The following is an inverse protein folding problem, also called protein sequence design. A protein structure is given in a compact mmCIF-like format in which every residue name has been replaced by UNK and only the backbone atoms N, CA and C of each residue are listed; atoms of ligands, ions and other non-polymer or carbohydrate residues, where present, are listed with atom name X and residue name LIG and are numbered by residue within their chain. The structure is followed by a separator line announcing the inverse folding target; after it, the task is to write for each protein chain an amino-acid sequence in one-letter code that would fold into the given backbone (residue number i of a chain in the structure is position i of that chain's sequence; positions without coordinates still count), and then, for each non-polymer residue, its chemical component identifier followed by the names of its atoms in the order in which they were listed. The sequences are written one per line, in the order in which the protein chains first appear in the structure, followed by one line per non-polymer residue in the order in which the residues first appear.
data_IF_154521665336
#
_entry.id   IF_154521665336
#
_cell.length_a   1.000
_cell.length_b   1.000
_cell.length_c   1.000
_cell.angle_alpha   90.00
_cell.angle_beta   90.00
_cell.angle_gamma   90.00
#
_symmetry.space_group_name_H-M   'P 1'
#
loop_
_entity.id
_entity.type
_entity.pdbx_description
1 polymer ?
#
# COMPACT_ATOMS: atom_id res chain seq x y z
N UNK A 1 -33.95 -8.50 1.38
CA UNK A 1 -32.75 -7.52 1.90
C UNK A 1 -31.77 -8.43 2.74
N UNK A 2 -33.04 -8.76 3.98
CA UNK A 2 -32.22 -9.80 4.96
C UNK A 2 -31.39 -10.74 5.15
N UNK A 3 -32.05 -11.47 4.17
CA UNK A 3 -31.49 -12.59 3.88
C UNK A 3 -30.27 -12.81 3.18
N UNK A 4 -29.98 -11.67 2.32
CA UNK A 4 -28.33 -11.42 1.89
C UNK A 4 -27.43 -11.04 3.06
N UNK A 5 -27.67 -10.26 3.69
CA UNK A 5 -27.36 -9.76 5.24
C UNK A 5 -26.69 -10.68 5.74
N UNK A 6 -27.35 -11.71 5.94
CA UNK A 6 -27.54 -12.85 6.73
C UNK A 6 -26.45 -13.63 6.76
N UNK A 7 -26.22 -14.09 4.73
CA UNK A 7 -25.45 -14.96 4.37
C UNK A 7 -24.06 -14.35 4.10
N UNK A 8 -24.03 -12.85 4.09
CA UNK A 8 -22.52 -12.16 3.78
C UNK A 8 -21.76 -12.22 5.21
N UNK A 9 -23.02 -11.90 6.56
CA UNK A 9 -22.65 -12.05 7.95
C UNK A 9 -21.52 -13.19 8.03
N UNK A 10 -22.68 -14.30 7.32
CA UNK A 10 -21.80 -15.57 7.83
C UNK A 10 -20.52 -15.82 7.27
N UNK A 11 -20.12 -16.00 6.12
CA UNK A 11 -19.04 -15.85 4.88
C UNK A 11 -18.27 -14.81 5.03
N UNK A 12 -18.23 -13.56 6.02
CA UNK A 12 -17.25 -12.52 6.33
C UNK A 12 -16.50 -13.24 7.51
N UNK A 13 -17.85 -13.78 8.55
CA UNK A 13 -17.26 -14.25 9.96
C UNK A 13 -16.48 -15.54 9.27
N UNK A 14 -16.56 -16.66 8.71
CA UNK A 14 -15.86 -17.82 8.45
C UNK A 14 -14.79 -17.30 7.76
N UNK A 15 -14.42 -16.41 6.96
CA UNK A 15 -13.17 -15.86 6.77
C UNK A 15 -12.00 -14.99 7.87
N UNK A 16 -13.03 -14.60 8.77
CA UNK A 16 -11.99 -13.90 9.65
C UNK A 16 -11.54 -14.73 10.97
N UNK A 17 -12.57 -16.18 10.53
CA UNK A 17 -12.29 -17.22 12.00
C UNK A 17 -11.07 -17.89 11.46
N UNK A 18 -10.33 -17.94 9.92
CA UNK A 18 -9.34 -18.70 9.48
C UNK A 18 -7.87 -17.93 9.87
N UNK A 19 -7.36 -18.91 10.46
CA UNK A 19 -5.91 -18.15 10.98
C UNK A 19 -4.86 -18.11 9.66
N UNK A 20 -5.29 -18.54 8.92
CA UNK A 20 -4.81 -18.39 7.45
C UNK A 20 -4.68 -16.86 7.03
N UNK A 21 -5.88 -16.50 7.11
CA UNK A 21 -6.38 -14.96 6.35
C UNK A 21 -5.57 -13.85 6.88
N UNK A 22 -5.71 -14.18 8.93
CA UNK A 22 -4.31 -13.40 9.60
C UNK A 22 -2.69 -13.27 8.82
N UNK A 23 -2.19 -14.44 8.98
CA UNK A 23 -1.24 -14.42 8.80
C UNK A 23 -0.93 -13.76 7.01
N UNK A 24 -1.70 -14.44 6.16
CA UNK A 24 -1.62 -14.00 4.31
C UNK A 24 -1.86 -11.94 4.58
N UNK A 25 -2.53 -11.59 5.71
CA UNK A 25 -2.57 -10.21 6.17
C UNK A 25 -1.42 -9.51 6.35
N UNK A 26 -1.11 -10.44 7.35
CA UNK A 26 -0.05 -9.36 8.25
C UNK A 26 0.98 -9.52 7.01
N UNK A 27 1.55 -10.58 6.78
CA UNK A 27 2.89 -10.63 5.58
C UNK A 27 1.90 -9.81 4.61
N UNK A 28 1.29 -9.36 4.05
CA UNK A 28 0.73 -8.80 2.93
C UNK A 28 0.94 -7.13 3.46
N UNK A 29 0.67 -6.22 4.74
CA UNK A 29 0.96 -5.38 5.11
C UNK A 29 2.46 -5.09 5.27
N UNK A 30 2.99 -5.98 6.25
CA UNK A 30 3.93 -5.74 6.19
C UNK A 30 5.13 -5.49 4.90
N UNK A 31 5.18 -6.31 4.15
CA UNK A 31 6.05 -6.04 2.85
C UNK A 31 5.43 -4.36 2.37
N UNK A 32 3.73 -4.42 2.12
CA UNK A 32 3.27 -3.15 1.54
C UNK A 32 4.11 -1.76 2.44
N UNK A 33 3.86 -2.07 3.62
CA UNK A 33 4.21 -0.50 4.37
C UNK A 33 5.95 -0.71 4.35
N UNK A 34 6.92 -1.47 4.52
CA UNK A 34 8.57 -1.76 3.90
C UNK A 34 8.38 -1.44 2.81
N UNK A 35 7.71 -1.28 1.56
CA UNK A 35 8.20 -0.95 0.16
C UNK A 35 7.74 0.82 -0.08
N UNK A 36 6.30 0.85 0.60
CA UNK A 36 5.75 2.27 0.96
C UNK A 36 6.70 3.15 1.41
N UNK A 37 7.22 2.52 2.71
CA UNK A 37 7.83 3.60 3.54
C UNK A 37 9.65 3.84 2.63
N UNK A 38 10.02 3.17 1.93
CA UNK A 38 11.45 3.03 1.40
C UNK A 38 11.00 4.21 -0.16
N UNK A 39 9.94 4.14 -0.38
CA UNK A 39 9.53 4.90 -1.84
C UNK A 39 9.35 6.55 -0.81
N UNK A 40 8.75 6.30 0.26
CA UNK A 40 8.42 7.82 0.63
C UNK A 40 9.64 8.81 1.50
N UNK A 41 10.66 7.41 1.98
CA UNK A 41 12.28 7.80 2.12
C UNK A 41 12.90 8.60 1.13
N UNK A 42 12.68 7.68 -0.11
CA UNK A 42 13.69 8.38 -1.41
C UNK A 42 12.83 9.56 -1.70
N UNK A 43 11.49 9.78 -1.65
CA UNK A 43 10.93 11.39 -1.86
C UNK A 43 11.41 12.58 -1.00
N UNK A 44 11.20 11.83 0.27
CA UNK A 44 12.09 12.97 1.44
C UNK A 44 13.53 13.29 0.80
N UNK A 45 14.14 12.24 0.94
CA UNK A 45 15.63 13.46 0.45
C UNK A 45 15.42 13.41 -0.84
N UNK A 46 14.86 13.95 -2.08
CA UNK A 46 14.88 14.41 -2.74
C UNK A 46 14.19 15.90 -3.57
N UNK A 47 13.54 15.53 -2.19
CA UNK A 47 12.28 16.78 -1.82
C UNK A 47 13.52 17.68 -1.33
N UNK A 48 14.24 17.38 -0.26
CA UNK A 48 15.24 18.22 0.47
C UNK A 48 16.54 18.63 -0.48
N UNK A 49 16.91 17.91 -1.64
CA UNK A 49 18.00 18.30 -2.32
C UNK A 49 17.48 19.76 -3.55
N UNK A 50 16.08 19.41 -4.13
CA UNK A 50 15.60 20.40 -4.88
C UNK A 50 15.25 21.54 -3.95
N UNK A 51 14.91 21.60 -2.40
CA UNK A 51 14.96 22.75 -2.10
C UNK A 51 16.03 23.53 -1.64
N UNK A 52 17.37 23.00 -1.66
CA UNK A 52 18.84 23.34 -1.53
C UNK A 52 19.56 24.00 -2.98
N UNK A 53 18.40 23.81 -4.24
CA UNK A 53 18.95 24.17 -5.29
C UNK A 53 17.86 25.22 -6.25
N UNK A 54 17.53 26.32 -5.85
CA UNK A 54 16.45 27.15 -6.36
C UNK A 54 16.79 27.75 -7.58
N UNK A 55 16.23 26.63 -8.57
CA UNK A 55 16.36 26.64 -10.45
C UNK A 55 16.01 25.74 -10.70
N UNK A 56 16.13 24.38 -9.97
CA UNK A 56 15.84 23.02 -10.75
C UNK A 56 14.04 23.34 -10.64
N UNK A 57 13.89 23.45 -11.84
CA UNK A 57 11.93 23.11 -12.00
C UNK A 57 11.95 21.62 -11.97
N UNK A 58 12.97 20.66 -11.10
CA UNK A 58 12.03 19.38 -11.14
C UNK A 58 10.58 19.81 -10.14
N UNK A 59 9.46 19.49 -10.50
CA UNK A 59 7.99 19.25 -10.10
C UNK A 59 8.27 17.64 -9.65
N UNK A 60 8.47 18.39 -8.67
CA UNK A 60 8.16 17.08 -7.32
C UNK A 60 6.68 16.65 -6.94
N UNK A 61 6.48 15.51 -7.95
CA UNK A 61 4.92 15.23 -8.01
C UNK A 61 5.05 13.99 -7.08
N UNK A 62 4.33 14.29 -5.66
CA UNK A 62 3.92 13.12 -4.99
C UNK A 62 3.01 11.64 -5.21
N UNK A 63 2.35 12.40 -6.46
CA UNK A 63 1.47 10.73 -7.39
C UNK A 63 2.40 10.57 -7.69
N UNK A 64 3.16 10.67 -8.59
CA UNK A 64 3.75 10.17 -9.54
C UNK A 64 5.19 9.50 -8.88
N UNK A 65 5.92 10.15 -7.93
CA UNK A 65 6.73 9.70 -7.12
C UNK A 65 6.40 8.65 -5.94
N UNK A 66 5.05 8.15 -5.48
CA UNK A 66 5.55 8.15 -4.53
C UNK A 66 3.73 7.09 -4.48
N UNK A 67 3.06 7.23 -4.77
CA UNK A 67 1.28 6.99 -5.10
C UNK A 67 1.37 5.98 -6.10
N UNK A 68 1.55 6.04 -7.15
CA UNK A 68 1.67 5.24 -8.50
C UNK A 68 2.32 4.33 -8.26
N UNK A 69 4.12 4.50 -7.64
CA UNK A 69 4.73 2.55 -8.10
C UNK A 69 4.41 2.45 -6.33
N UNK A 70 3.46 2.98 -5.68
CA UNK A 70 3.01 2.27 -4.45
C UNK A 70 2.07 1.22 -4.74
N UNK A 71 0.84 1.57 -5.39
CA UNK A 71 0.02 0.98 -5.73
C UNK A 71 0.23 -0.11 -7.02
N UNK A 72 1.53 0.31 -8.22
CA UNK A 72 2.29 -0.93 -8.66
C UNK A 72 2.34 -2.25 -7.94
N UNK A 73 3.59 -1.66 -7.31
CA UNK A 73 3.67 -2.57 -6.09
C UNK A 73 3.06 -3.22 -5.47
N UNK A 74 1.94 -2.36 -5.23
CA UNK A 74 0.53 -3.23 -3.84
C UNK A 74 -0.05 -4.49 -5.28
N UNK A 75 -0.06 -3.96 -6.44
CA UNK A 75 -0.55 -5.11 -7.16
C UNK A 75 0.10 -6.34 -7.20
N UNK A 76 1.42 -6.58 -7.27
CA UNK A 76 2.66 -7.58 -7.63
C UNK A 76 2.36 -8.08 -6.48
N UNK A 77 2.54 -7.04 -5.31
CA UNK A 77 2.56 -8.10 -4.03
C UNK A 77 1.07 -9.05 -3.74
N UNK A 78 -0.03 -8.84 -4.38
CA UNK A 78 -1.10 -9.43 -4.48
C UNK A 78 -0.94 -10.55 -4.80
N UNK A 79 -0.45 -10.63 -6.05
CA UNK A 79 -0.31 -11.57 -7.15
C UNK A 79 0.82 -12.26 -6.58
N UNK A 80 1.79 -12.22 -5.90
CA UNK A 80 2.48 -13.39 -5.42
C UNK A 80 2.02 -14.14 -3.89
N UNK A 81 0.96 -13.28 -3.14
CA UNK A 81 0.71 -13.69 -1.76
C UNK A 81 -0.83 -14.66 -2.22
#
# INVERSE_FOLDING_TARGET
MKNIWIIAKKDLSSFFSSPVFYSLTSVFLILNGFIFFNILNYFSLQSFQVQQRPGSSFGLNLNEMVIEPSFHNMAVILLLI
#
